data_IF_140107162292
#
_entry.id   IF_140107162292
#
_cell.length_a   1.000
_cell.length_b   1.000
_cell.length_c   1.000
_cell.angle_alpha   90.00
_cell.angle_beta   90.00
_cell.angle_gamma   90.00
#
_symmetry.space_group_name_H-M   'P 1'
#
loop_
_entity.id
_entity.type
_entity.pdbx_description
1 polymer ?
#
# COMPACT_ATOMS: atom_id res chain seq x y z
N UNK A 1 -11.77 -5.87 -15.84
CA UNK A 1 -12.52 -4.23 -16.57
C UNK A 1 -13.92 -4.82 -17.24
N UNK A 2 -14.90 -4.07 -16.27
CA UNK A 2 -16.75 -4.27 -16.36
C UNK A 2 -16.64 -3.74 -17.66
N UNK A 3 -17.53 -4.49 -18.48
CA UNK A 3 -18.42 -4.27 -19.76
C UNK A 3 -19.87 -4.27 -19.25
N UNK A 4 -20.46 -3.40 -19.92
CA UNK A 4 -21.69 -2.68 -19.61
C UNK A 4 -22.45 -3.73 -19.86
N UNK A 5 -23.98 -4.43 -19.62
CA UNK A 5 -24.58 -5.64 -20.34
C UNK A 5 -25.86 -5.18 -21.26
N UNK A 6 -26.55 -5.57 -21.94
CA UNK A 6 -27.56 -5.01 -22.70
C UNK A 6 -28.78 -4.84 -21.64
N UNK A 7 -28.95 -5.20 -20.63
CA UNK A 7 -29.50 -4.36 -19.41
C UNK A 7 -29.20 -3.27 -18.94
N UNK A 8 -27.88 -2.82 -18.95
CA UNK A 8 -27.53 -1.22 -18.48
C UNK A 8 -26.86 -2.08 -17.25
N UNK A 9 -27.00 -3.05 -16.78
CA UNK A 9 -26.21 -3.61 -15.72
C UNK A 9 -24.62 -3.61 -15.50
N UNK A 10 -24.05 -3.24 -14.45
CA UNK A 10 -22.50 -3.40 -14.54
C UNK A 10 -22.74 -4.67 -13.84
N UNK A 11 -22.22 -5.89 -14.68
CA UNK A 11 -21.84 -7.21 -14.39
C UNK A 11 -20.44 -7.62 -14.43
N UNK A 12 -20.04 -8.23 -13.11
CA UNK A 12 -19.01 -8.26 -12.87
C UNK A 12 -18.28 -9.72 -14.15
N UNK A 13 -17.48 -9.77 -14.78
CA UNK A 13 -16.55 -10.84 -15.48
C UNK A 13 -15.75 -11.62 -14.52
N UNK A 14 -16.05 -12.68 -14.31
CA UNK A 14 -15.06 -13.58 -13.35
C UNK A 14 -14.00 -13.67 -14.20
N UNK A 15 -13.14 -13.18 -13.56
CA UNK A 15 -11.74 -12.82 -13.78
C UNK A 15 -10.83 -14.38 -13.48
N UNK A 16 -9.98 -14.45 -14.14
CA UNK A 16 -8.67 -15.58 -14.27
C UNK A 16 -8.14 -15.26 -12.98
N UNK A 17 -7.94 -16.26 -12.22
CA UNK A 17 -6.93 -16.01 -11.07
C UNK A 17 -5.72 -15.29 -10.79
N UNK A 18 -6.30 -13.98 -10.19
CA UNK A 18 -4.93 -12.99 -10.58
C UNK A 18 -4.39 -13.70 -9.05
N UNK A 19 -2.95 -14.41 -9.67
CA UNK A 19 -1.97 -14.44 -8.57
C UNK A 19 -1.19 -13.05 -8.53
N UNK A 20 -1.79 -12.87 -7.34
CA UNK A 20 -0.66 -11.28 -7.01
C UNK A 20 0.82 -11.46 -7.20
N UNK A 21 1.11 -10.84 -7.81
CA UNK A 21 2.77 -10.96 -7.87
C UNK A 21 2.93 -10.41 -6.57
N UNK A 22 3.91 -11.47 -5.97
CA UNK A 22 4.56 -11.30 -4.62
C UNK A 22 6.04 -9.72 -4.97
N UNK A 23 5.45 -8.46 -5.13
CA UNK A 23 6.34 -7.53 -5.08
C UNK A 23 7.31 -7.56 -4.34
N UNK A 24 8.94 -7.58 -5.47
CA UNK A 24 9.97 -7.35 -5.64
C UNK A 24 10.34 -6.66 -4.47
N UNK A 25 11.23 -6.81 -3.59
CA UNK A 25 11.66 -6.34 -2.48
C UNK A 25 12.62 -4.92 -2.66
N UNK A 26 11.95 -3.56 -2.57
CA UNK A 26 12.13 -2.81 -2.58
C UNK A 26 13.74 -2.73 -1.89
N UNK A 27 14.93 -1.96 -2.70
CA UNK A 27 16.46 -2.12 -1.61
C UNK A 27 16.20 -1.24 -0.39
N UNK A 28 15.05 -0.62 0.34
CA UNK A 28 14.46 0.04 0.91
C UNK A 28 14.66 -0.80 2.59
N UNK A 29 15.43 -1.75 2.50
CA UNK A 29 14.93 -2.29 3.70
C UNK A 29 15.75 -1.64 4.96
N UNK A 30 15.12 -1.11 5.92
CA UNK A 30 15.65 0.25 6.86
C UNK A 30 16.11 -0.96 7.86
N UNK A 31 17.50 -0.73 7.93
CA UNK A 31 18.77 -1.49 8.60
C UNK A 31 17.92 -1.60 10.09
N UNK A 32 17.08 -0.88 10.58
CA UNK A 32 16.62 -1.06 11.84
C UNK A 32 15.26 -1.97 12.40
N UNK A 33 14.67 -2.24 11.34
CA UNK A 33 13.42 -3.54 11.38
C UNK A 33 13.70 -4.58 10.08
N UNK A 34 14.29 -5.94 10.51
CA UNK A 34 15.10 -6.89 9.40
C UNK A 34 13.40 -7.97 9.32
N UNK A 35 13.23 -8.35 8.25
CA UNK A 35 12.23 -9.46 8.04
C UNK A 35 12.51 -10.25 9.16
N UNK A 36 11.19 -10.66 9.86
CA UNK A 36 10.85 -11.26 11.07
C UNK A 36 11.34 -13.40 10.83
N UNK A 37 11.90 -13.96 11.51
CA UNK A 37 12.08 -15.00 11.14
C UNK A 37 10.58 -15.90 11.98
N UNK A 38 9.68 -16.77 11.05
CA UNK A 38 8.45 -17.21 11.64
C UNK A 38 8.14 -17.81 12.87
N UNK A 39 9.61 -18.71 13.23
CA UNK A 39 9.85 -19.00 14.92
C UNK A 39 9.69 -17.51 15.65
N UNK A 40 9.82 -16.61 15.35
CA UNK A 40 10.29 -15.38 16.59
C UNK A 40 9.17 -14.25 16.53
N UNK A 41 7.70 -15.27 15.77
CA UNK A 41 6.66 -14.03 14.94
C UNK A 41 5.58 -13.63 16.57
N UNK A 42 5.71 -14.57 16.95
CA UNK A 42 4.83 -13.87 18.31
C UNK A 42 5.51 -13.62 19.41
N UNK A 43 6.57 -13.93 20.02
CA UNK A 43 7.43 -13.45 20.40
C UNK A 43 7.55 -11.53 20.38
N UNK A 44 7.68 -11.51 18.97
CA UNK A 44 8.51 -9.85 18.57
C UNK A 44 7.03 -9.29 18.29
N UNK A 45 5.43 -9.90 18.26
CA UNK A 45 4.32 -9.23 18.04
C UNK A 45 3.86 -8.69 19.57
N UNK A 46 4.34 -9.83 20.48
CA UNK A 46 3.65 -9.42 22.05
C UNK A 46 4.44 -8.26 22.55
N UNK A 47 5.95 -8.25 21.93
CA UNK A 47 7.14 -7.17 22.52
C UNK A 47 6.89 -6.01 21.79
N UNK A 48 6.09 -5.81 20.90
CA UNK A 48 5.59 -4.80 20.05
C UNK A 48 4.44 -4.22 20.11
N UNK A 49 3.30 -4.80 20.80
CA UNK A 49 2.30 -4.45 21.41
C UNK A 49 2.59 -3.94 22.37
N UNK A 50 3.34 -4.42 23.24
CA UNK A 50 3.27 -3.67 24.53
C UNK A 50 4.06 -2.27 25.18
N UNK A 51 3.47 -1.79 25.94
CA UNK A 51 3.40 -0.33 26.35
C UNK A 51 2.70 0.47 25.27
N UNK A 52 1.45 0.57 24.64
CA UNK A 52 0.59 1.10 24.19
C UNK A 52 1.29 1.12 22.53
N UNK A 53 1.52 -0.22 22.30
CA UNK A 53 2.27 -0.16 21.10
C UNK A 53 2.82 0.65 20.24
N UNK A 54 3.90 1.42 21.46
CA UNK A 54 4.84 2.01 21.12
C UNK A 54 5.98 1.84 19.91
N UNK A 55 6.36 0.24 20.47
CA UNK A 55 7.19 -0.29 19.09
C UNK A 55 6.91 -0.12 17.71
N UNK A 56 5.45 -0.37 17.70
CA UNK A 56 4.93 -0.32 16.27
C UNK A 56 4.92 0.85 15.94
N UNK A 57 4.22 1.65 16.67
CA UNK A 57 3.91 3.06 16.31
C UNK A 57 5.74 3.51 15.78
N UNK A 58 6.51 3.41 16.29
CA UNK A 58 7.59 4.29 16.00
C UNK A 58 8.16 3.24 15.08
N UNK A 59 8.12 1.79 14.38
CA UNK A 59 8.17 1.38 13.29
C UNK A 59 7.47 2.06 11.90
N UNK A 60 6.06 2.08 12.37
CA UNK A 60 5.25 2.41 11.71
C UNK A 60 5.85 4.02 11.20
N UNK A 61 6.17 5.30 11.92
CA UNK A 61 6.23 6.11 11.77
C UNK A 61 7.84 6.78 10.88
N UNK A 62 8.61 5.60 11.28
CA UNK A 62 9.94 5.17 10.39
C UNK A 62 10.14 4.74 8.93
N UNK A 63 8.20 4.54 8.21
CA UNK A 63 8.19 3.94 7.02
C UNK A 63 8.36 5.30 5.89
N UNK A 64 9.07 5.14 4.87
CA UNK A 64 9.67 6.13 4.22
C UNK A 64 7.53 6.76 3.45
N UNK A 65 7.57 7.93 3.34
CA UNK A 65 6.34 7.90 3.09
C UNK A 65 5.70 8.09 1.41
N UNK A 66 7.69 8.00 0.40
CA UNK A 66 7.29 7.02 -0.57
C UNK A 66 8.58 6.80 -0.97
N UNK A 67 8.64 5.51 -1.64
CA UNK A 67 10.12 4.70 -1.20
C UNK A 67 10.93 4.96 -2.76
N UNK A 68 10.17 4.99 -3.84
CA UNK A 68 10.61 5.88 -4.47
C UNK A 68 10.60 7.55 -4.54
N UNK A 69 11.29 8.56 -5.52
CA UNK A 69 11.23 9.81 -6.19
C UNK A 69 9.84 9.49 -7.05
N UNK A 70 8.98 9.54 -6.29
CA UNK A 70 7.43 9.28 -7.51
C UNK A 70 7.18 11.04 -7.83
N UNK A 71 6.27 10.75 -8.94
CA UNK A 71 6.29 12.32 -9.28
C UNK A 71 4.93 11.96 -9.21
N UNK A 72 3.96 13.01 -9.00
CA UNK A 72 2.34 12.90 -9.32
C UNK A 72 1.83 13.93 -10.02
N UNK A 73 2.97 14.63 -11.06
CA UNK A 73 2.76 15.35 -11.79
C UNK A 73 1.01 15.36 -12.75
N UNK A 74 0.75 14.09 -13.18
CA UNK A 74 -0.10 14.04 -13.82
C UNK A 74 -1.56 14.32 -12.63
N UNK A 75 -1.77 13.51 -12.00
CA UNK A 75 -2.85 13.67 -10.62
C UNK A 75 -2.88 14.70 -10.04
N UNK A 76 -1.68 15.69 -10.42
CA UNK A 76 -2.34 16.78 -9.40
C UNK A 76 -2.15 18.05 -10.47
N UNK A 77 -2.54 17.84 -11.56
CA UNK A 77 -3.14 18.90 -12.64
C UNK A 77 -4.66 19.11 -12.01
N UNK A 78 -4.82 20.80 -12.98
CA UNK A 78 -6.08 21.28 -12.46
C UNK A 78 -7.46 20.45 -12.83
N UNK A 79 -7.13 20.15 -14.10
CA UNK A 79 -8.25 19.15 -14.62
C UNK A 79 -8.47 17.88 -14.28
N UNK A 80 -8.01 17.09 -13.25
CA UNK A 80 -7.68 15.88 -12.41
C UNK A 80 -8.40 16.51 -10.82
N UNK A 81 -7.96 17.36 -11.04
CA UNK A 81 -8.23 17.61 -9.42
C UNK A 81 -9.97 17.11 -9.14
N UNK A 82 -11.09 17.46 -9.61
CA UNK A 82 -12.47 16.96 -9.69
C UNK A 82 -12.45 15.62 -9.64
N UNK A 83 -11.15 14.40 -9.98
CA UNK A 83 -11.43 13.28 -10.24
C UNK A 83 -11.00 12.96 -8.65
N UNK A 84 -9.97 13.40 -8.24
CA UNK A 84 -9.48 13.12 -6.86
C UNK A 84 -10.30 13.15 -5.71
N UNK A 85 -10.47 11.94 -5.26
CA UNK A 85 -11.46 11.90 -3.73
C UNK A 85 -10.30 13.00 -2.93
N UNK A 86 -9.11 12.96 -2.94
CA UNK A 86 -8.79 13.83 -1.31
C UNK A 86 -7.21 14.36 -2.08
N UNK A 87 -6.74 15.72 -2.17
CA UNK A 87 -5.41 16.28 -2.97
C UNK A 87 -4.73 15.61 -1.96
N UNK A 88 -4.62 14.97 -1.07
CA UNK A 88 -3.35 14.39 -0.17
C UNK A 88 -2.93 13.02 -1.15
N UNK A 89 -4.00 12.03 -1.29
CA UNK A 89 -3.68 10.85 -1.68
C UNK A 89 -3.83 10.76 -3.17
N UNK A 90 -2.68 10.70 -4.01
CA UNK A 90 -2.96 10.85 -5.44
C UNK A 90 -2.15 9.56 -5.68
N UNK A 91 -2.02 9.18 -6.82
CA UNK A 91 -1.32 7.81 -7.71
C UNK A 91 -0.14 8.57 -8.08
N UNK A 92 0.61 8.21 -7.62
CA UNK A 92 2.26 8.50 -8.41
C UNK A 92 2.71 7.50 -9.58
N UNK A 93 3.93 8.37 -10.83
CA UNK A 93 4.45 7.43 -11.55
C UNK A 93 5.62 6.85 -11.13
#
# INVERSE_FOLDING_TARGET
>A
PGQVGEDGCWGWVPGTEESMPLLARSPSTNRKYPPLPVDKLEEEINRRMADDNKLFREEFNALPACPIQATCEAASKEENKEKNRYVNILPCR
#
